data_IF_504614469717
#
_entry.id   IF_504614469717
#
_cell.length_a   1.000
_cell.length_b   1.000
_cell.length_c   1.000
_cell.angle_alpha   90.00
_cell.angle_beta   90.00
_cell.angle_gamma   90.00
#
_symmetry.space_group_name_H-M   'P 1'
#
loop_
_entity.id
_entity.type
_entity.pdbx_description
1 polymer ?
#
# COMPACT_ATOMS: atom_id res chain seq x y z
N UNK A 1 9.23 -7.73 -8.71
CA UNK A 1 9.88 -5.68 -9.02
C UNK A 1 10.31 -5.29 -10.13
N UNK A 2 11.55 -6.07 -10.32
CA UNK A 2 12.36 -5.26 -11.37
C UNK A 2 11.27 -5.23 -12.86
N UNK A 3 10.86 -6.54 -13.23
CA UNK A 3 10.36 -6.75 -14.02
C UNK A 3 9.05 -5.92 -14.39
N UNK A 4 8.12 -6.55 -13.27
CA UNK A 4 6.98 -5.80 -13.55
C UNK A 4 6.17 -4.50 -12.49
N UNK A 5 7.31 -4.19 -11.84
CA UNK A 5 6.68 -3.39 -10.52
C UNK A 5 5.68 -3.71 -9.27
N UNK A 6 5.07 -5.22 -9.66
CA UNK A 6 4.95 -5.56 -8.49
C UNK A 6 5.18 -6.58 -8.12
N UNK A 7 5.29 -7.21 -6.53
CA UNK A 7 5.53 -8.22 -6.03
C UNK A 7 5.12 -8.89 -5.17
N UNK A 8 4.27 -10.09 -5.16
CA UNK A 8 3.77 -10.72 -4.08
C UNK A 8 4.56 -11.42 -3.46
N UNK A 9 4.33 -11.47 -1.63
CA UNK A 9 5.35 -12.01 -0.82
C UNK A 9 4.66 -13.54 -0.38
N UNK A 10 5.69 -14.32 0.58
CA UNK A 10 5.29 -15.38 0.82
C UNK A 10 3.66 -14.70 2.03
N UNK A 11 3.16 -15.61 2.78
CA UNK A 11 2.50 -15.33 3.51
C UNK A 11 3.21 -14.74 4.64
N UNK A 12 2.71 -13.18 4.93
CA UNK A 12 3.68 -12.42 6.40
C UNK A 12 2.81 -12.86 7.63
N UNK A 13 1.48 -13.16 7.38
CA UNK A 13 0.38 -13.18 8.51
C UNK A 13 -0.21 -14.33 8.68
N UNK A 14 -0.57 -15.10 9.58
CA UNK A 14 -1.93 -16.14 9.73
C UNK A 14 -3.16 -15.95 9.67
N UNK A 15 -4.03 -16.92 9.47
CA UNK A 15 -5.52 -16.31 9.26
C UNK A 15 -6.11 -16.10 10.92
N UNK A 16 -5.20 -16.39 12.21
CA UNK A 16 -5.70 -15.47 13.06
C UNK A 16 -5.09 -14.48 13.25
N UNK A 17 -3.85 -14.14 12.78
CA UNK A 17 -3.24 -12.61 12.30
C UNK A 17 -3.98 -11.76 11.83
N UNK A 18 -4.31 -12.38 10.67
CA UNK A 18 -4.94 -11.47 9.98
C UNK A 18 -6.56 -11.16 10.28
N UNK A 19 -7.57 -11.88 10.97
CA UNK A 19 -8.65 -11.83 12.05
C UNK A 19 -8.66 -10.64 13.12
N UNK A 20 -7.24 -11.45 13.84
CA UNK A 20 -6.61 -9.96 15.02
C UNK A 20 -6.76 -8.57 13.99
N UNK A 21 -6.24 -8.37 13.25
CA UNK A 21 -6.62 -7.18 11.89
C UNK A 21 -7.72 -6.96 11.82
N UNK A 22 -8.24 -7.56 11.52
CA UNK A 22 -9.90 -6.97 11.21
C UNK A 22 -10.77 -6.74 11.89
N UNK A 23 -10.65 -7.52 13.06
CA UNK A 23 -11.26 -6.84 14.58
C UNK A 23 -11.04 -5.78 15.14
N UNK A 24 -9.90 -4.97 14.83
CA UNK A 24 -9.39 -3.74 15.04
C UNK A 24 -10.66 -3.14 14.47
N UNK A 25 -10.90 -2.54 12.94
CA UNK A 25 -11.66 -2.35 12.53
C UNK A 25 -13.35 -1.50 13.22
N UNK A 26 -13.80 -2.36 13.97
CA UNK A 26 -14.53 -1.71 14.66
C UNK A 26 -14.51 -1.11 16.09
N UNK A 27 -13.05 -1.13 16.58
CA UNK A 27 -12.66 -0.47 17.72
C UNK A 27 -12.48 0.86 18.12
N UNK A 28 -13.44 1.46 19.16
CA UNK A 28 -13.11 3.07 19.40
C UNK A 28 -12.07 3.13 19.50
N UNK A 29 -11.41 4.31 19.05
CA UNK A 29 -10.22 5.20 19.21
C UNK A 29 -8.64 4.89 18.42
N UNK A 30 -9.16 3.46 17.98
CA UNK A 30 -7.85 3.34 17.26
C UNK A 30 -7.47 4.14 15.97
N UNK A 31 -8.30 4.42 15.36
CA UNK A 31 -8.29 5.22 14.25
C UNK A 31 -8.23 7.10 14.54
N UNK A 32 -7.42 7.63 13.40
CA UNK A 32 -7.19 9.10 13.37
C UNK A 32 -8.37 9.58 12.80
N UNK A 33 -8.76 9.08 11.80
CA UNK A 33 -9.83 8.75 10.39
C UNK A 33 -10.42 7.62 9.45
N UNK A 34 -11.52 8.26 9.13
CA UNK A 34 -12.61 6.90 8.77
C UNK A 34 -13.13 8.07 7.18
N UNK A 35 -12.75 6.95 6.13
CA UNK A 35 -12.72 7.70 4.68
C UNK A 35 -13.91 7.00 4.14
N UNK A 36 -15.32 7.44 4.00
CA UNK A 36 -16.19 6.78 3.05
C UNK A 36 -15.90 6.90 1.67
N UNK A 37 -15.29 6.66 1.04
CA UNK A 37 -14.80 5.98 -0.20
C UNK A 37 -15.59 7.41 -1.75
N UNK A 38 -17.26 7.16 -1.44
CA UNK A 38 -18.58 7.04 -2.12
C UNK A 38 -18.07 9.14 -2.42
N UNK A 39 -17.93 9.84 -1.08
CA UNK A 39 -18.07 10.92 -0.42
C UNK A 39 -17.30 11.82 -1.04
N UNK A 40 -15.60 11.16 -1.53
CA UNK A 40 -14.89 11.52 -1.96
C UNK A 40 -14.41 11.03 -3.68
N UNK A 41 -15.17 10.29 -4.51
CA UNK A 41 -15.54 9.91 -5.97
C UNK A 41 -14.14 8.93 -6.12
N UNK A 42 -13.49 8.26 -4.50
CA UNK A 42 -12.62 7.31 -4.82
C UNK A 42 -13.06 5.88 -5.09
N UNK A 43 -14.30 5.61 -5.30
CA UNK A 43 -14.41 4.86 -5.32
C UNK A 43 -15.81 4.37 -4.32
N UNK A 44 -16.00 2.96 -3.77
CA UNK A 44 -17.14 2.88 -3.06
C UNK A 44 -16.28 1.62 -1.67
N UNK A 45 -16.67 1.71 -0.30
CA UNK A 45 -15.88 1.13 0.78
C UNK A 45 -15.40 1.95 1.68
N UNK A 46 -14.89 1.39 2.50
CA UNK A 46 -14.42 2.46 3.50
C UNK A 46 -12.98 2.18 4.12
N UNK A 47 -11.93 3.05 4.24
CA UNK A 47 -10.82 2.38 4.83
C UNK A 47 -10.82 3.90 6.34
N UNK A 48 -10.06 3.21 7.15
CA UNK A 48 -9.38 3.92 8.73
C UNK A 48 -7.94 4.23 8.40
N UNK A 49 -7.47 5.10 9.06
CA UNK A 49 -6.10 5.35 9.25
C UNK A 49 -6.38 4.97 10.58
N UNK A 50 -4.81 4.06 10.92
CA UNK A 50 -4.63 4.37 12.72
C UNK A 50 -4.07 5.19 13.30
N UNK A 51 -4.42 5.92 14.37
CA UNK A 51 -4.35 7.52 14.89
C UNK A 51 -2.39 6.48 15.41
N UNK A 52 -2.36 5.36 15.97
CA UNK A 52 -1.33 5.52 16.29
C UNK A 52 -0.44 4.05 16.32
N UNK A 53 -0.20 3.29 15.13
CA UNK A 53 0.65 1.71 14.85
C UNK A 53 0.69 1.43 16.20
N UNK A 54 1.55 2.06 17.02
CA UNK A 54 1.76 1.43 17.64
C UNK A 54 0.84 0.57 18.98
N UNK A 55 -0.48 1.13 18.94
CA UNK A 55 -1.27 0.64 19.70
C UNK A 55 -1.73 -0.54 19.36
N UNK A 56 -1.51 -1.33 18.11
CA UNK A 56 -2.08 -2.15 17.52
C UNK A 56 -0.24 -2.59 17.29
N UNK A 57 0.28 -3.60 18.13
CA UNK A 57 1.59 -4.13 18.57
C UNK A 57 1.77 -4.90 16.27
N UNK A 58 0.91 -5.59 16.51
CA UNK A 58 1.25 -6.45 15.20
C UNK A 58 1.42 -5.56 13.61
N UNK A 59 0.90 -4.45 13.43
CA UNK A 59 1.00 -3.67 12.74
C UNK A 59 2.15 -2.97 13.09
N UNK A 60 2.46 -2.69 13.59
CA UNK A 60 3.63 -1.61 14.32
C UNK A 60 5.27 -2.82 13.97
N UNK A 61 4.85 -4.22 14.56
CA UNK A 61 5.78 -5.41 14.17
C UNK A 61 5.89 -5.37 12.56
N UNK A 62 5.02 -5.40 11.53
CA UNK A 62 4.80 -5.53 10.60
C UNK A 62 5.44 -4.58 9.70
N UNK A 63 5.27 -3.55 9.89
CA UNK A 63 5.87 -2.02 9.78
C UNK A 63 7.68 -1.92 10.22
N UNK A 64 8.28 -2.38 11.04
CA UNK A 64 9.70 -2.16 11.34
C UNK A 64 10.43 -3.19 10.76
N UNK A 65 9.72 -4.53 10.72
CA UNK A 65 10.18 -5.85 10.21
C UNK A 65 10.23 -5.72 8.54
N UNK A 66 9.52 -4.79 7.88
CA UNK A 66 9.77 -4.88 6.43
C UNK A 66 10.09 -3.63 5.80
N UNK A 67 10.34 -2.39 6.62
CA UNK A 67 10.95 -1.19 6.06
C UNK A 67 12.26 -1.62 6.16
N UNK A 68 13.16 -2.40 6.33
CA UNK A 68 14.48 -2.32 5.86
C UNK A 68 15.07 -3.10 4.22
N UNK A 69 13.86 -4.07 4.27
CA UNK A 69 13.80 -4.71 2.81
C UNK A 69 13.28 -3.75 2.00
N UNK A 70 12.51 -2.76 2.49
CA UNK A 70 11.45 -1.74 1.29
C UNK A 70 12.93 -0.73 1.18
N UNK A 71 13.40 -0.17 2.17
CA UNK A 71 14.58 0.65 2.16
C UNK A 71 15.88 0.63 1.00
N UNK A 72 16.14 -0.84 1.57
CA UNK A 72 17.21 -1.08 0.29
C UNK A 72 16.76 -1.48 -0.82
N UNK A 73 15.93 -1.26 -1.28
CA UNK A 73 15.26 -1.28 -2.30
C UNK A 73 14.75 -0.09 -3.02
N UNK A 74 14.37 0.85 -2.55
CA UNK A 74 14.17 1.78 -2.98
C UNK A 74 15.23 2.63 -2.72
N UNK A 75 16.55 2.91 -2.07
CA UNK A 75 17.68 3.28 -1.99
C UNK A 75 18.75 2.55 -3.76
N UNK A 76 17.92 1.51 -4.09
CA UNK A 76 18.79 0.54 -5.36
C UNK A 76 17.86 1.80 -6.78
N UNK A 77 16.95 2.30 -6.57
CA UNK A 77 15.89 2.77 -7.33
C UNK A 77 16.75 4.42 -7.78
N UNK A 78 16.69 5.07 -6.34
CA UNK A 78 17.15 6.26 -6.02
C UNK A 78 18.22 6.73 -6.82
N UNK A 79 19.25 6.28 -7.28
CA UNK A 79 20.14 6.32 -8.18
C UNK A 79 20.09 6.85 -10.15
N UNK A 80 19.01 5.56 -9.94
CA UNK A 80 18.43 5.16 -11.09
C UNK A 80 17.27 6.35 -11.91
N UNK A 81 17.23 7.08 -10.28
CA UNK A 81 15.66 7.93 -10.78
C UNK A 81 16.26 9.29 -10.65
N UNK A 82 17.33 9.71 -10.04
CA UNK A 82 18.08 10.60 -9.53
C UNK A 82 17.45 11.58 -8.37
N UNK A 83 16.75 10.42 -7.25
CA UNK A 83 16.15 10.71 -6.07
C UNK A 83 16.84 10.91 -5.13
N UNK A 84 16.38 10.86 -3.88
CA UNK A 84 17.07 10.66 -2.68
C UNK A 84 17.44 9.41 -2.41
N UNK A 85 17.98 9.06 -1.45
CA UNK A 85 18.14 7.87 -0.24
C UNK A 85 17.38 8.28 0.81
N UNK A 86 16.99 6.97 1.34
CA UNK A 86 15.98 7.33 2.52
C UNK A 86 16.57 6.17 3.28
N UNK A 87 16.84 6.45 5.16
CA UNK A 87 17.30 5.80 6.03
C UNK A 87 17.30 4.50 6.12
N UNK A 88 18.06 3.68 6.62
CA UNK A 88 17.92 2.41 7.16
C UNK A 88 16.96 1.62 7.98
N UNK A 89 16.24 2.57 8.99
CA UNK A 89 15.60 2.47 10.12
C UNK A 89 13.93 2.70 9.79
N UNK A 90 12.64 2.54 10.31
CA UNK A 90 11.73 3.23 10.09
C UNK A 90 11.79 4.39 10.62
N UNK A 91 12.02 4.67 12.13
CA UNK A 91 12.27 5.73 13.28
C UNK A 91 13.01 7.17 12.53
N UNK A 92 13.70 6.79 12.06
CA UNK A 92 14.81 7.54 11.33
C UNK A 92 13.54 8.51 10.41
N UNK A 93 13.16 7.26 9.50
CA UNK A 93 12.02 7.82 8.53
C UNK A 93 10.99 8.83 8.89
N UNK A 94 10.77 7.94 10.16
CA UNK A 94 9.12 8.92 10.66
C UNK A 94 9.96 10.42 11.41
N UNK A 95 10.99 10.25 12.32
CA UNK A 95 11.61 11.59 12.68
C UNK A 95 11.87 12.45 11.44
N UNK A 96 12.02 12.17 10.27
CA UNK A 96 12.57 12.86 8.80
C UNK A 96 11.27 13.23 8.20
N UNK A 97 10.28 12.63 8.25
CA UNK A 97 8.93 12.93 8.44
C UNK A 97 8.21 14.28 9.06
N UNK A 98 8.54 13.84 10.46
CA UNK A 98 7.92 14.67 11.11
C UNK A 98 8.40 16.48 11.01
N UNK A 99 9.61 16.62 10.99
CA UNK A 99 10.74 17.30 10.86
C UNK A 99 10.17 18.51 9.59
N UNK A 100 9.46 17.83 8.64
CA UNK A 100 9.05 18.12 6.99
C UNK A 100 7.73 18.20 7.68
N UNK A 101 6.90 18.21 9.34
CA UNK A 101 5.50 18.76 9.02
C UNK A 101 4.71 17.71 8.41
N UNK A 102 5.16 15.91 8.42
CA UNK A 102 4.64 14.79 7.78
C UNK A 102 4.77 13.72 9.16
N UNK A 103 3.33 14.59 10.09
CA UNK A 103 3.20 13.98 11.58
C UNK A 103 2.10 12.81 11.57
N UNK A 104 1.26 12.87 10.52
CA UNK A 104 -0.07 11.69 10.64
C UNK A 104 0.77 10.40 9.98
N UNK A 105 -0.04 9.61 11.33
CA UNK A 105 0.54 7.74 10.29
C UNK A 105 -0.43 7.49 9.17
N UNK A 106 0.31 7.04 8.41
CA UNK A 106 -0.61 6.53 7.07
C UNK A 106 -1.15 4.89 6.80
N UNK A 107 -0.72 4.25 7.83
CA UNK A 107 -1.20 2.51 8.05
C UNK A 107 -2.51 3.45 8.24
N UNK A 108 -3.38 2.25 7.41
CA UNK A 108 -4.65 2.00 7.29
C UNK A 108 -5.41 0.65 7.33
N UNK A 109 -6.49 0.51 7.06
CA UNK A 109 -7.35 -0.70 6.83
C UNK A 109 -8.43 -0.58 5.90
N UNK A 110 -8.44 -1.19 5.10
CA UNK A 110 -9.99 -0.71 4.00
C UNK A 110 -11.10 -2.09 4.27
N UNK A 111 -11.91 -2.29 4.09
CA UNK A 111 -13.18 -2.60 3.89
C UNK A 111 -13.78 -2.49 2.84
N UNK A 112 -13.85 -3.62 1.87
CA UNK A 112 -14.79 -3.62 0.97
C UNK A 112 -16.00 -4.64 1.12
N UNK A 113 -17.36 -4.65 0.95
CA UNK A 113 -18.19 -5.41 0.56
C UNK A 113 -18.75 -5.56 -0.79
N UNK A 114 -19.98 -6.18 -1.38
CA UNK A 114 -19.89 -6.38 -2.27
C UNK A 114 -20.67 -4.91 -3.30
N UNK A 115 -19.97 -5.13 -4.40
CA UNK A 115 -20.00 -3.99 -4.96
C UNK A 115 -19.22 -2.80 -5.01
N UNK A 116 -18.72 -2.76 -3.89
CA UNK A 116 -17.33 -1.67 -3.60
C UNK A 116 -16.05 -2.20 -4.41
N UNK A 117 -15.77 -0.90 -4.41
CA UNK A 117 -14.36 -0.62 -5.53
C UNK A 117 -13.14 0.20 -5.31
N UNK A 118 -12.17 0.38 -5.42
CA UNK A 118 -11.38 1.56 -5.46
C UNK A 118 -11.16 1.74 -7.09
N UNK A 119 -10.55 3.36 -7.09
CA UNK A 119 -10.64 4.04 -8.46
C UNK A 119 -8.87 3.95 -8.83
N UNK A 120 -8.59 3.79 -9.62
CA UNK A 120 -7.39 3.90 -10.19
C UNK A 120 -6.21 5.62 -9.05
N UNK A 121 -5.68 4.88 -8.43
CA UNK A 121 -4.82 6.43 -7.58
C UNK A 121 -3.30 6.13 -7.76
N UNK A 122 -2.56 6.91 -6.91
CA UNK A 122 -1.26 6.85 -6.46
C UNK A 122 -1.54 7.62 -5.03
N UNK A 123 -0.70 7.50 -3.93
CA UNK A 123 -0.63 6.91 -2.44
C UNK A 123 0.42 8.33 -1.84
N UNK A 124 0.14 9.78 -2.69
CA UNK A 124 1.41 10.59 -1.97
C UNK A 124 0.72 11.77 -1.23
N UNK A 125 1.52 11.94 -0.22
CA UNK A 125 0.98 12.13 1.27
C UNK A 125 1.83 13.44 2.10
N UNK A 126 2.14 14.53 1.11
CA UNK A 126 3.80 15.15 1.60
C UNK A 126 4.66 15.29 0.53
N UNK A 127 5.92 16.13 0.96
CA UNK A 127 6.98 16.18 0.18
C UNK A 127 8.58 15.26 0.60
N UNK A 128 7.97 14.26 1.91
CA UNK A 128 8.72 13.28 1.81
C UNK A 128 8.09 11.95 1.63
N UNK A 129 7.89 11.26 0.55
CA UNK A 129 7.34 10.26 -0.26
C UNK A 129 8.55 9.32 -0.52
N UNK A 130 8.09 7.86 0.72
CA UNK A 130 9.21 6.61 0.76
C UNK A 130 8.31 6.40 -0.68
N UNK A 131 9.58 5.76 -1.83
CA UNK A 131 8.56 5.02 -3.16
C UNK A 131 8.07 3.76 -3.09
N UNK A 132 7.57 3.27 -2.15
CA UNK A 132 7.15 1.55 -1.66
C UNK A 132 6.34 1.58 -0.73
N UNK A 133 5.18 0.50 -1.23
CA UNK A 133 4.09 0.32 -0.37
C UNK A 133 3.55 -0.96 -0.34
N UNK A 134 3.35 -1.58 0.66
CA UNK A 134 2.71 -3.03 0.90
C UNK A 134 1.25 -3.07 1.05
N UNK A 135 0.57 -4.00 0.36
CA UNK A 135 -1.02 -4.42 1.13
C UNK A 135 -1.06 -5.37 0.92
N UNK A 136 -1.44 -5.92 2.37
CA UNK A 136 -1.55 -7.49 3.14
C UNK A 136 -2.93 -7.59 3.12
N UNK A 137 -3.10 -8.82 1.83
CA UNK A 137 -4.88 -9.54 1.92
C UNK A 137 -4.91 -9.94 3.61
N UNK A 138 -6.20 -9.62 3.70
CA UNK A 138 -6.67 -10.46 5.41
C UNK A 138 -7.86 -11.47 5.39
N UNK A 139 -8.27 -11.52 3.87
CA UNK A 139 -9.64 -12.31 3.09
C UNK A 139 -8.82 -13.63 2.63
N UNK A 140 -9.23 -14.66 2.33
CA UNK A 140 -8.82 -15.53 1.48
C UNK A 140 -10.02 -15.24 0.13
N UNK A 141 -9.18 -15.33 -0.87
CA UNK A 141 -10.00 -15.11 -2.10
C UNK A 141 -10.57 -16.16 -2.31
N UNK A 142 -11.60 -15.99 -2.96
CA UNK A 142 -12.33 -17.46 -3.14
C UNK A 142 -13.58 -18.43 -2.62
N UNK A 143 -13.32 -17.90 -1.39
CA UNK A 143 -13.92 -18.71 -0.32
C UNK A 143 -14.49 -17.55 1.04
N UNK A 144 -13.97 -16.33 1.51
CA UNK A 144 -14.65 -14.93 2.31
C UNK A 144 -15.56 -14.59 1.06
N UNK A 145 -14.72 -13.53 -0.30
CA UNK A 145 -15.19 -13.07 -1.04
C UNK A 145 -14.75 -13.56 -2.74
N UNK A 146 -15.23 -12.37 -3.94
CA UNK A 146 -15.11 -12.82 -5.36
C UNK A 146 -14.66 -11.55 -5.52
N UNK A 147 -14.46 -11.44 -6.85
CA UNK A 147 -14.18 -10.20 -7.44
C UNK A 147 -13.00 -9.29 -6.43
N UNK A 148 -12.84 -8.17 -6.37
CA UNK A 148 -11.82 -7.54 -5.70
C UNK A 148 -10.93 -7.88 -5.95
N UNK A 149 -9.82 -7.85 -7.58
CA UNK A 149 -8.64 -8.06 -7.66
C UNK A 149 -7.93 -6.57 -7.83
N UNK A 150 -6.82 -7.10 -7.49
CA UNK A 150 -5.85 -5.58 -7.00
C UNK A 150 -5.68 -5.51 -8.72
N UNK A 151 -5.72 -4.01 -9.47
CA UNK A 151 -5.33 -3.62 -10.63
C UNK A 151 -4.45 -2.84 -10.33
N UNK A 152 -3.49 -2.84 -11.52
CA UNK A 152 -2.22 -1.75 -11.57
C UNK A 152 -1.74 -1.63 -12.97
N UNK A 153 -2.22 -0.21 -13.17
CA UNK A 153 -2.24 0.29 -14.82
C UNK A 153 -0.84 1.34 -14.61
N UNK A 154 0.29 0.67 -15.58
CA UNK A 154 2.04 1.22 -15.64
C UNK A 154 1.51 2.12 -16.99
N UNK A 155 2.16 3.49 -16.41
CA UNK A 155 2.00 4.63 -17.76
C UNK A 155 3.10 4.59 -18.51
N UNK A 156 2.88 4.07 -19.69
CA UNK A 156 4.14 3.95 -20.84
C UNK A 156 4.51 5.22 -21.69
N UNK A 157 5.08 5.97 -21.15
CA UNK A 157 5.75 7.34 -22.31
C UNK A 157 5.29 6.88 -23.78
N UNK A 158 4.67 7.43 -24.35
CA UNK A 158 3.97 7.52 -25.84
C UNK A 158 3.78 5.86 -26.29
N UNK A 159 3.47 5.40 -25.41
CA UNK A 159 2.72 3.84 -25.62
C UNK A 159 1.52 3.64 -24.78
N UNK A 160 0.65 2.32 -25.19
CA UNK A 160 -0.31 1.97 -24.40
C UNK A 160 -0.01 2.12 -23.21
N UNK A 161 -0.93 1.94 -22.42
CA UNK A 161 -0.65 1.60 -20.58
C UNK A 161 -0.75 -0.01 -20.81
N UNK A 162 0.16 -0.22 -19.88
CA UNK A 162 -0.13 -1.97 -19.29
C UNK A 162 -1.08 -2.09 -17.85
N UNK A 163 -1.97 -2.81 -18.29
CA UNK A 163 -2.98 -3.02 -17.07
C UNK A 163 -2.08 -4.63 -16.43
N UNK A 164 -2.33 -4.95 -15.21
CA UNK A 164 -1.93 -6.27 -14.52
C UNK A 164 -2.75 -6.30 -13.28
N UNK A 165 -3.09 -7.78 -13.07
CA UNK A 165 -4.66 -7.99 -12.01
C UNK A 165 -3.28 -8.99 -11.19
N UNK A 166 -3.53 -8.57 -9.70
CA UNK A 166 -2.85 -9.72 -8.82
C UNK A 166 -3.52 -9.94 -8.23
N UNK A 167 -3.67 -11.21 -7.69
CA UNK A 167 -4.56 -12.26 -6.75
C UNK A 167 -3.57 -12.94 -5.64
N UNK A 168 -3.56 -11.70 -4.38
CA UNK A 168 -2.32 -12.27 -3.19
C UNK A 168 -3.44 -13.17 -2.67
N UNK A 169 -3.01 -14.19 -2.24
CA UNK A 169 -3.99 -15.11 -1.32
C UNK A 169 -3.78 -14.47 0.24
N UNK A 170 -4.54 -15.33 0.93
CA UNK A 170 -4.50 -14.77 2.64
C UNK A 170 -2.92 -14.59 3.19
N UNK A 171 -3.00 -13.53 4.43
CA UNK A 171 -1.94 -13.09 4.92
C UNK A 171 -0.38 -12.94 3.81
N UNK A 172 -0.86 -13.02 2.29
CA UNK A 172 0.06 -12.34 1.75
C UNK A 172 0.50 -11.38 0.96
N UNK A 173 1.58 -10.68 0.91
CA UNK A 173 1.44 -8.43 0.92
C UNK A 173 1.57 -8.97 -0.88
N UNK A 174 1.65 -7.24 -1.36
CA UNK A 174 1.94 -7.30 -2.37
C UNK A 174 2.89 -5.64 -2.03
N UNK A 175 3.31 -5.69 -3.11
CA UNK A 175 4.72 -4.50 -3.22
C UNK A 175 4.91 -3.88 -4.08
N UNK A 176 4.21 -2.61 -3.77
CA UNK A 176 4.20 -1.98 -5.65
C UNK A 176 4.57 -0.29 -5.10
N UNK A 177 5.40 0.02 -6.36
CA UNK A 177 5.63 1.93 -6.03
C UNK A 177 3.99 2.31 -5.85
N UNK A 178 4.52 3.47 -5.11
CA UNK A 178 3.91 4.29 -4.59
C UNK A 178 2.99 5.26 -5.49
N UNK A 179 4.00 5.66 -6.52
CA UNK A 179 4.23 6.46 -7.80
C UNK A 179 4.59 6.20 -8.95
N UNK A 180 5.94 5.40 -9.01
CA UNK A 180 6.58 5.34 -10.12
C UNK A 180 7.57 4.47 -9.90
N UNK A 181 8.25 3.78 -11.08
CA UNK A 181 9.44 2.68 -10.68
C UNK A 181 10.34 3.38 -12.03
N UNK A 182 11.25 2.82 -12.03
CA UNK A 182 12.79 3.02 -12.94
C UNK A 182 12.24 1.83 -13.81
N UNK A 183 12.50 2.11 -15.27
CA UNK A 183 12.95 0.86 -16.07
C UNK A 183 14.21 1.55 -16.82
N UNK A 184 14.51 0.77 -17.45
CA UNK A 184 15.52 0.74 -18.37
C UNK A 184 15.32 1.01 -20.11
N UNK A 185 15.63 1.75 -20.54
CA UNK A 185 15.42 2.21 -21.68
C UNK A 185 16.71 2.53 -22.28
N UNK A 186 16.57 3.03 -23.97
CA UNK A 186 17.80 2.94 -24.51
C UNK A 186 18.56 4.14 -24.21
N UNK A 187 18.26 5.29 -23.57
CA UNK A 187 18.86 5.93 -23.17
C UNK A 187 19.14 6.32 -21.51
N UNK A 188 19.25 5.19 -20.86
CA UNK A 188 19.26 4.75 -19.54
C UNK A 188 17.94 4.60 -18.98
N UNK A 189 17.59 4.98 -17.67
CA UNK A 189 16.39 4.47 -16.93
C UNK A 189 15.39 5.75 -16.47
N UNK A 190 14.09 5.64 -16.78
CA UNK A 190 12.87 6.27 -16.64
C UNK A 190 11.98 6.65 -15.88
N UNK A 191 11.48 7.30 -14.97
CA UNK A 191 10.13 7.56 -14.78
C UNK A 191 8.82 6.51 -15.36
N UNK A 192 8.48 5.53 -14.69
CA UNK A 192 7.11 4.72 -15.44
C UNK A 192 6.45 4.42 -14.27
N UNK A 193 5.32 5.76 -14.42
CA UNK A 193 3.88 6.35 -13.29
C UNK A 193 3.44 4.48 -13.24
N UNK A 194 2.85 4.39 -11.79
CA UNK A 194 1.84 3.29 -11.78
C UNK A 194 0.95 3.89 -10.96
N UNK A 195 -0.28 3.30 -11.26
CA UNK A 195 -1.48 3.79 -10.80
C UNK A 195 -2.18 2.45 -10.01
N UNK A 196 -2.67 1.97 -8.92
CA UNK A 196 -3.37 0.83 -8.21
C UNK A 196 -4.68 1.14 -8.19
N UNK A 197 -5.80 0.33 -7.95
CA UNK A 197 -7.03 0.14 -7.43
C UNK A 197 -7.43 -1.40 -7.08
N UNK A 198 -8.93 -1.68 -7.14
CA UNK A 198 -9.57 -2.42 -6.78
C UNK A 198 -10.67 -2.79 -7.39
N UNK A 199 -10.80 -3.73 -8.16
CA UNK A 199 -12.22 -4.25 -8.89
C UNK A 199 -13.04 -4.28 -8.10
N UNK A 200 -14.37 -4.18 -8.46
CA UNK A 200 -15.38 -4.67 -7.57
C UNK A 200 -15.77 -5.69 -7.01
N UNK A 201 -15.67 -5.75 -5.66
CA UNK A 201 -16.20 -7.01 -4.97
C UNK A 201 -17.64 -7.54 -5.34
N UNK A 202 -17.66 -9.27 -6.27
CA UNK A 202 -18.86 -9.74 -6.56
C UNK A 202 -19.52 -9.93 -5.40
N UNK A 203 -19.20 -10.71 -4.19
CA UNK A 203 -19.88 -11.58 -3.01
C UNK A 203 -18.70 -11.19 -1.41
N UNK A 204 -19.40 -11.27 -0.51
CA UNK A 204 -18.35 -11.34 0.69
C UNK A 204 -17.79 -10.26 1.12
N UNK A 205 -16.39 -10.52 1.75
CA UNK A 205 -15.76 -9.06 2.46
C UNK A 205 -14.87 -9.61 2.37
N UNK A 206 -14.05 -8.10 1.50
CA UNK A 206 -12.88 -7.92 1.22
C UNK A 206 -12.10 -7.01 2.62
N UNK A 207 -10.76 -7.26 3.02
CA UNK A 207 -10.36 -6.78 3.93
C UNK A 207 -8.94 -6.75 3.40
N UNK A 208 -8.06 -5.68 3.62
CA UNK A 208 -6.81 -5.15 3.28
C UNK A 208 -6.10 -4.10 4.45
N UNK A 209 -5.16 -4.81 4.48
CA UNK A 209 -3.71 -4.08 5.46
C UNK A 209 -3.25 -2.94 4.43
N UNK A 210 -2.93 -2.22 4.32
CA UNK A 210 -2.06 -1.01 3.93
C UNK A 210 -1.05 -0.13 4.68
N UNK A 211 0.41 -0.66 4.48
CA UNK A 211 1.12 -0.15 4.88
C UNK A 211 2.36 0.67 4.06
N UNK A 212 1.89 2.22 4.27
CA UNK A 212 2.45 3.49 3.73
C UNK A 212 3.73 3.54 4.56
N UNK A 213 4.62 4.05 4.54
CA UNK A 213 6.31 3.98 5.40
C UNK A 213 5.99 5.38 6.26
N UNK A 214 6.21 5.94 5.43
CA UNK A 214 6.04 7.61 5.14
C UNK A 214 4.96 8.33 5.90
N UNK A 215 4.93 9.00 6.54
CA UNK A 215 3.57 9.57 7.78
C UNK A 215 3.31 11.11 6.18
N UNK A 216 1.85 11.59 6.58
CA UNK A 216 1.16 12.11 5.81
C UNK A 216 1.48 13.63 6.76
N UNK A 217 1.07 14.88 6.18
CA UNK A 217 1.20 16.42 6.66
C UNK A 217 -0.24 16.75 7.49
#
# INVERSE_FOLDING_TARGET
>A
MNDEGVAVTPPLLSREQCQEIIDTFEEPGLFRSTVVMQRHQFGRGTYKYYADPAAVPLVQTLRERLYPAMAWMANRWAPQLGERTFPGTLDELIDECADNGQKRPTPLILQYGKGDYACLHQDIYGDIVFPLQIAIMLNQPGQDFTGGENVFVEQRPRFQSRAMVVRPQLGQGMVFPVRHRPILGKNGFRRHPMRHGTNAVESGHRNTLGLIFHNAR
#
